data_IF_316830434758
#
_entry.id   IF_316830434758
#
_cell.length_a   1.000
_cell.length_b   1.000
_cell.length_c   1.000
_cell.angle_alpha   90.00
_cell.angle_beta   90.00
_cell.angle_gamma   90.00
#
_symmetry.space_group_name_H-M   'P 1'
#
loop_
_entity.id
_entity.type
_entity.pdbx_description
1 polymer ?
#
# COMPACT_ATOMS: atom_id res chain seq x y z
N UNK A 1 -16.24 -2.09 15.45
CA UNK A 1 -15.06 -1.44 14.95
C UNK A 1 -14.75 -0.17 13.48
N UNK A 2 -14.51 0.85 13.84
CA UNK A 2 -14.42 1.86 12.73
C UNK A 2 -13.13 1.66 11.75
N UNK A 3 -13.45 1.08 10.78
CA UNK A 3 -12.58 0.83 9.60
C UNK A 3 -11.98 2.12 9.16
N UNK A 4 -10.54 2.98 9.47
CA UNK A 4 -9.98 4.17 8.66
C UNK A 4 -8.83 3.27 7.64
N UNK A 5 -8.30 4.12 6.27
CA UNK A 5 -7.62 4.04 6.09
C UNK A 5 -6.34 4.72 5.94
N UNK A 6 -5.16 4.46 5.65
CA UNK A 6 -4.37 5.47 5.72
C UNK A 6 -4.33 6.49 4.59
N UNK A 7 -5.24 6.84 3.60
CA UNK A 7 -5.74 7.70 3.28
C UNK A 7 -7.08 8.81 3.84
N UNK A 8 -7.59 8.17 4.75
CA UNK A 8 -8.38 8.58 5.53
C UNK A 8 -8.25 9.12 6.28
N UNK A 9 -6.74 9.32 7.04
CA UNK A 9 -6.18 9.72 8.18
C UNK A 9 -5.01 10.76 7.66
N UNK A 10 -5.23 10.92 6.06
CA UNK A 10 -4.59 12.17 5.78
C UNK A 10 -5.64 12.88 5.12
N UNK A 11 -6.67 12.38 4.79
CA UNK A 11 -7.89 13.18 4.72
C UNK A 11 -8.33 13.87 6.02
N UNK A 12 -8.26 13.19 7.29
CA UNK A 12 -8.30 14.02 8.81
C UNK A 12 -7.58 14.78 8.67
N UNK A 13 -6.09 14.80 8.39
CA UNK A 13 -5.18 15.68 8.97
C UNK A 13 -5.33 16.85 7.98
N UNK A 14 -5.80 16.80 6.78
CA UNK A 14 -5.64 18.08 5.13
C UNK A 14 -7.06 18.98 5.66
N UNK A 15 -8.27 18.09 6.46
CA UNK A 15 -9.55 18.33 6.62
C UNK A 15 -10.46 17.59 6.92
N UNK A 16 -10.72 18.23 8.71
CA UNK A 16 -11.65 16.70 9.24
C UNK A 16 -13.09 17.44 8.95
N UNK A 17 -13.38 18.38 8.74
CA UNK A 17 -14.98 18.52 7.87
C UNK A 17 -15.07 17.77 7.19
N UNK A 18 -14.45 17.33 5.89
CA UNK A 18 -14.20 16.48 4.64
C UNK A 18 -14.22 15.51 4.82
N UNK A 19 -12.96 14.77 5.85
CA UNK A 19 -13.29 13.28 6.49
C UNK A 19 -14.91 12.73 6.94
N UNK A 20 -15.13 14.08 8.06
CA UNK A 20 -16.79 13.51 8.67
C UNK A 20 -17.50 13.67 7.76
N UNK A 21 -17.63 14.37 6.52
CA UNK A 21 -18.83 14.35 5.44
C UNK A 21 -18.49 12.81 4.88
N UNK A 22 -17.13 12.34 4.12
CA UNK A 22 -16.53 11.70 3.13
C UNK A 22 -16.74 10.42 4.54
N UNK A 23 -16.41 9.76 6.01
CA UNK A 23 -17.07 8.78 6.56
C UNK A 23 -18.57 8.61 7.18
N UNK A 24 -19.03 9.70 7.64
CA UNK A 24 -20.88 9.60 8.00
C UNK A 24 -21.66 9.87 7.77
N UNK A 25 -21.67 10.61 6.24
CA UNK A 25 -22.31 10.93 5.50
C UNK A 25 -22.18 10.32 4.37
N UNK A 26 -21.48 10.12 4.13
CA UNK A 26 -20.74 9.83 2.17
C UNK A 26 -20.92 10.58 1.39
N UNK A 27 -20.41 11.85 1.74
CA UNK A 27 -20.46 13.13 0.77
C UNK A 27 -18.96 12.70 0.38
N UNK A 28 -19.03 12.63 -1.16
CA UNK A 28 -17.26 13.26 -0.97
C UNK A 28 -17.38 13.55 -3.05
N UNK A 29 -16.57 14.53 -2.71
CA UNK A 29 -16.65 15.35 -4.35
C UNK A 29 -16.09 14.10 -5.54
N UNK A 30 -16.58 14.60 -6.68
CA UNK A 30 -16.60 13.91 -7.69
C UNK A 30 -14.89 13.55 -8.18
N UNK A 31 -14.68 12.14 -8.38
CA UNK A 31 -13.47 11.67 -8.70
C UNK A 31 -13.25 11.56 -10.07
N UNK A 32 -12.09 11.65 -10.75
CA UNK A 32 -11.27 10.72 -11.94
C UNK A 32 -11.38 9.36 -12.26
N UNK A 33 -11.64 8.57 -12.97
CA UNK A 33 -11.61 7.27 -12.77
C UNK A 33 -9.85 7.14 -12.75
N UNK A 34 -9.77 6.08 -12.12
CA UNK A 34 -8.29 5.46 -11.86
C UNK A 34 -7.96 4.37 -12.87
N UNK A 35 -8.99 4.24 -13.83
CA UNK A 35 -7.94 2.86 -14.70
C UNK A 35 -7.11 2.71 -14.81
N UNK A 36 -6.17 3.41 -15.55
CA UNK A 36 -5.00 4.01 -16.34
C UNK A 36 -3.95 3.76 -14.94
N UNK A 37 -4.16 4.25 -13.63
CA UNK A 37 -3.20 4.00 -12.94
C UNK A 37 -3.54 2.71 -12.43
N UNK A 38 -4.61 1.54 -12.28
CA UNK A 38 -4.78 0.72 -12.04
C UNK A 38 -4.04 -0.61 -12.96
N UNK A 39 -4.03 0.15 -14.22
CA UNK A 39 -3.35 -0.70 -15.22
C UNK A 39 -2.08 -0.45 -15.10
N UNK A 40 -1.60 0.58 -14.83
CA UNK A 40 0.26 0.85 -14.78
C UNK A 40 0.16 -0.21 -13.70
N UNK A 41 -0.28 0.19 -12.38
CA UNK A 41 0.23 -0.24 -11.02
C UNK A 41 0.02 -1.76 -11.42
N UNK A 42 -1.06 -2.50 -11.84
CA UNK A 42 -0.90 -4.59 -12.51
C UNK A 42 0.39 -4.43 -13.03
N UNK A 43 0.65 -3.44 -13.88
CA UNK A 43 2.41 -4.22 -14.85
C UNK A 43 2.88 -4.40 -14.18
N UNK A 44 3.18 -3.07 -13.11
CA UNK A 44 4.55 -3.13 -12.11
C UNK A 44 4.57 -3.52 -11.38
N UNK A 45 3.43 -4.37 -10.34
CA UNK A 45 3.54 -5.39 -10.03
C UNK A 45 4.23 -6.83 -10.46
N UNK A 46 3.22 -7.19 -11.70
CA UNK A 46 4.06 -8.14 -12.93
C UNK A 46 4.97 -8.33 -12.59
N UNK A 47 5.75 -7.26 -13.07
CA UNK A 47 7.53 -7.05 -13.39
C UNK A 47 7.87 -7.75 -11.69
N UNK A 48 7.31 -6.59 -10.65
CA UNK A 48 8.14 -7.22 -9.46
C UNK A 48 7.59 -8.57 -9.02
N UNK A 49 6.62 -9.39 -9.35
CA UNK A 49 6.71 -10.67 -9.21
C UNK A 49 7.35 -11.57 -9.87
N UNK A 50 7.93 -11.19 -10.97
CA UNK A 50 8.64 -11.83 -11.75
C UNK A 50 10.19 -11.77 -11.30
N UNK A 51 10.81 -10.72 -10.69
CA UNK A 51 12.29 -11.16 -9.80
C UNK A 51 12.08 -11.48 -8.26
N UNK A 52 10.73 -11.23 -7.65
CA UNK A 52 10.85 -11.89 -6.22
C UNK A 52 10.77 -13.72 -6.20
N UNK A 53 10.02 -14.07 -7.89
CA UNK A 53 10.10 -15.22 -7.58
C UNK A 53 11.45 -16.12 -8.03
N UNK A 54 12.27 -14.97 -8.28
CA UNK A 54 13.91 -15.86 -8.57
C UNK A 54 14.87 -15.26 -7.56
N UNK A 55 13.87 -14.50 -6.80
CA UNK A 55 14.94 -13.53 -6.12
C UNK A 55 16.30 -13.27 -5.91
N UNK A 56 16.07 -12.07 -7.11
CA UNK A 56 16.65 -11.58 -8.13
C UNK A 56 16.62 -10.08 -7.81
N UNK A 57 17.78 -9.07 -8.00
CA UNK A 57 17.27 -7.86 -8.12
C UNK A 57 16.54 -7.18 -8.92
N UNK A 58 15.86 -6.17 -9.12
CA UNK A 58 15.11 -5.50 -10.16
C UNK A 58 16.35 -4.77 -11.02
N UNK A 59 16.43 -4.55 -12.27
CA UNK A 59 16.87 -3.79 -12.81
C UNK A 59 17.18 -2.63 -12.64
N UNK A 60 16.27 -2.22 -12.66
CA UNK A 60 16.05 -0.92 -11.76
C UNK A 60 17.18 -0.49 -10.52
N UNK A 61 17.24 -1.48 -9.67
CA UNK A 61 18.02 -1.38 -8.47
C UNK A 61 19.31 -1.16 -8.75
N UNK A 62 19.75 -2.01 -10.03
CA UNK A 62 21.34 -2.22 -10.28
C UNK A 62 21.70 -0.91 -10.92
N UNK A 63 20.24 -0.06 -11.64
CA UNK A 63 21.09 1.17 -12.32
C UNK A 63 20.91 2.40 -11.30
N UNK A 64 20.31 1.79 -10.32
CA UNK A 64 20.46 3.05 -9.14
C UNK A 64 21.39 3.12 -7.62
N UNK A 65 21.90 1.29 -7.55
CA UNK A 65 22.76 1.14 -6.88
C UNK A 65 21.91 1.01 -5.10
N UNK A 66 21.07 0.89 -5.74
CA UNK A 66 20.11 0.11 -4.48
C UNK A 66 20.30 -1.88 -4.07
N UNK A 67 20.49 -1.95 -2.89
CA UNK A 67 21.20 -3.04 -2.76
C UNK A 67 19.53 -3.97 -2.27
N UNK A 68 18.99 -4.43 -2.98
CA UNK A 68 17.90 -4.82 -2.69
C UNK A 68 17.29 -5.98 -3.87
N UNK A 69 16.28 -6.53 -2.79
CA UNK A 69 15.68 -7.76 -3.82
C UNK A 69 14.40 -7.66 -3.35
N UNK A 70 13.17 -7.88 -4.07
CA UNK A 70 11.50 -7.95 -4.13
C UNK A 70 11.99 -8.60 -2.92
N UNK A 71 10.50 -8.52 -1.75
CA UNK A 71 10.86 -9.14 -0.62
C UNK A 71 9.39 -10.21 -0.89
N UNK A 72 9.91 -11.64 -0.40
CA UNK A 72 9.37 -12.83 -0.79
C UNK A 72 8.44 -13.03 0.74
N UNK A 73 7.07 -12.88 0.71
CA UNK A 73 6.54 -13.17 2.14
C UNK A 73 5.01 -14.04 1.79
N UNK A 74 4.50 -15.10 2.18
CA UNK A 74 3.38 -15.91 1.81
C UNK A 74 1.93 -14.87 2.08
N UNK A 75 2.58 -13.70 2.90
CA UNK A 75 1.13 -12.49 2.48
C UNK A 75 1.31 -11.08 1.75
N UNK A 76 2.25 -11.54 0.75
CA UNK A 76 2.36 -10.46 -0.31
C UNK A 76 1.02 -10.44 -0.79
N UNK A 77 0.51 -11.01 -1.13
CA UNK A 77 -0.56 -10.88 -1.75
C UNK A 77 -1.86 -10.17 -1.03
N UNK A 78 -1.91 -10.43 0.09
CA UNK A 78 -2.50 -9.86 0.99
C UNK A 78 -2.74 -7.96 1.29
N UNK A 79 -1.16 -8.27 1.64
CA UNK A 79 -0.46 -6.74 1.89
C UNK A 79 -0.67 -5.62 0.98
N UNK A 80 -0.66 -6.38 -0.70
CA UNK A 80 -0.67 -5.75 -1.71
C UNK A 80 -2.65 -5.51 -2.04
N UNK A 81 -3.62 -5.92 -1.38
CA UNK A 81 -4.61 -5.74 -1.62
C UNK A 81 -5.50 -4.80 -0.71
N UNK A 82 -5.94 -3.68 -1.50
CA UNK A 82 -6.37 -2.48 -1.03
C UNK A 82 -7.87 -2.98 0.00
N UNK A 83 -8.63 -4.17 -0.01
CA UNK A 83 -10.02 -4.30 0.50
C UNK A 83 -8.97 -4.87 1.83
N UNK A 84 -8.08 -6.02 1.98
CA UNK A 84 -7.28 -6.38 3.11
C UNK A 84 -6.17 -5.66 3.52
N UNK A 85 -4.94 -5.75 3.12
CA UNK A 85 -3.97 -4.97 3.42
C UNK A 85 -3.18 -5.32 4.40
N UNK A 86 -2.60 -4.45 5.40
CA UNK A 86 -1.96 -4.32 6.75
C UNK A 86 -2.80 -3.75 7.57
N UNK A 87 -2.92 -4.24 8.47
CA UNK A 87 -4.38 -3.75 9.84
C UNK A 87 -3.89 -3.88 10.99
N UNK A 88 -4.46 -2.81 11.86
CA UNK A 88 -3.75 -2.60 12.77
C UNK A 88 -4.92 -2.28 13.62
N UNK A 89 -5.40 -2.88 15.02
CA UNK A 89 -6.67 -2.98 15.58
C UNK A 89 -6.50 -2.10 16.25
N UNK A 90 -6.82 -1.37 17.00
CA UNK A 90 -7.02 -0.80 18.66
C UNK A 90 -8.75 -1.26 18.87
N UNK A 91 -8.17 -2.20 20.05
CA UNK A 91 -9.71 -2.37 20.77
C UNK A 91 -10.06 -1.63 21.36
N UNK A 92 -8.95 -0.84 22.26
CA UNK A 92 -10.00 0.01 23.27
C UNK A 92 -10.45 1.06 22.97
N UNK A 93 -9.88 1.77 21.58
CA UNK A 93 -10.67 2.73 21.23
C UNK A 93 -11.72 2.79 19.95
N UNK A 94 -11.53 1.13 20.18
CA UNK A 94 -12.56 0.87 18.91
C UNK A 94 -12.59 0.84 17.33
N UNK A 95 -11.10 1.29 16.70
CA UNK A 95 -10.20 1.66 15.38
C UNK A 95 -9.26 0.47 14.85
N UNK A 96 -9.95 0.51 13.88
CA UNK A 96 -8.74 -0.48 12.86
C UNK A 96 -8.46 0.27 11.80
N UNK A 97 -7.44 0.60 11.67
CA UNK A 97 -6.67 0.92 10.80
C UNK A 97 -6.03 0.34 9.68
N UNK A 98 -5.73 0.58 8.34
CA UNK A 98 -5.28 -0.42 7.79
C UNK A 98 -4.91 0.23 5.93
N UNK A 99 -4.34 -0.09 5.35
CA UNK A 99 -3.76 -0.17 3.99
C UNK A 99 -2.93 -1.23 3.02
N UNK A 100 -2.53 -0.71 2.11
CA UNK A 100 -2.05 -1.72 1.04
C UNK A 100 -0.59 -0.69 0.85
N UNK A 101 0.53 -1.78 0.69
CA UNK A 101 1.25 -1.29 0.21
C UNK A 101 1.67 -1.04 -1.24
N UNK A 102 2.53 -0.49 -2.07
CA UNK A 102 2.41 -1.40 -3.47
C UNK A 102 3.86 -2.49 -3.62
N UNK A 103 4.87 -1.95 -2.78
CA UNK A 103 5.68 -3.19 -2.49
C UNK A 103 6.86 -3.27 -1.23
N UNK A 104 7.17 -4.55 -1.49
CA UNK A 104 8.16 -4.07 -0.24
C UNK A 104 9.58 -4.95 -0.37
N UNK A 105 10.89 -4.12 -0.39
CA UNK A 105 12.18 -4.80 -0.81
C UNK A 105 12.99 -5.29 0.41
N UNK A 106 13.79 -5.90 0.32
CA UNK A 106 14.76 -6.55 1.48
C UNK A 106 15.79 -6.32 1.05
N UNK A 107 16.85 -5.77 2.15
CA UNK A 107 18.57 -5.23 1.93
C UNK A 107 19.00 -6.71 2.29
N UNK A 108 20.21 -7.00 1.86
CA UNK A 108 20.93 -8.11 2.70
C UNK A 108 21.16 -8.39 4.34
N UNK A 109 21.33 -7.23 4.78
CA UNK A 109 21.28 -7.35 6.27
C UNK A 109 19.42 -7.71 6.69
N UNK A 110 18.38 -7.88 5.92
CA UNK A 110 17.36 -8.05 6.52
C UNK A 110 16.78 -6.67 6.53
N UNK A 111 17.36 -5.74 6.92
CA UNK A 111 15.81 -4.50 6.75
C UNK A 111 14.90 -4.87 5.38
N UNK A 112 13.41 -4.35 5.88
CA UNK A 112 12.75 -4.03 4.86
C UNK A 112 12.74 -2.45 4.48
N UNK A 113 12.23 -2.21 3.17
CA UNK A 113 11.65 -1.15 2.49
C UNK A 113 10.79 -0.72 1.94
N UNK A 114 9.62 -0.33 3.00
CA UNK A 114 8.08 -0.09 2.44
C UNK A 114 8.20 1.11 1.21
N UNK A 115 7.37 0.37 0.37
CA UNK A 115 7.55 1.46 -1.17
C UNK A 115 5.77 1.52 -1.18
N UNK A 116 5.53 2.88 -1.79
CA UNK A 116 4.57 3.89 -1.90
C UNK A 116 4.85 4.97 -3.35
#
# INVERSE_FOLDING_TARGET
MIKISRSAVEQHLNCQRCFYLAYKHKIRPPSLPFTLNSAVDNLCKNEFDHYRAKAEPHPMFLEHGIEAVPFAHDKMDEWRNNFKGIRYVDESEGYNFGGAVDDIWQKPNGDLIVVD
#
